data_IF_130576368760
#
_entry.id   IF_130576368760
#
_cell.length_a   1.000
_cell.length_b   1.000
_cell.length_c   1.000
_cell.angle_alpha   90.00
_cell.angle_beta   90.00
_cell.angle_gamma   90.00
#
_symmetry.space_group_name_H-M   'P 1'
#
loop_
_entity.id
_entity.type
_entity.pdbx_description
1 polymer ?
#
# COMPACT_ATOMS: atom_id res chain seq x y z
N UNK A 1 3.52 -17.12 10.75
CA UNK A 1 3.61 -16.06 10.80
C UNK A 1 2.34 -14.83 10.36
N UNK A 2 1.82 -13.98 10.67
CA UNK A 2 1.28 -13.11 10.41
C UNK A 2 2.12 -11.87 9.78
N UNK A 3 1.04 -11.48 8.41
CA UNK A 3 1.89 -10.71 7.28
C UNK A 3 0.62 -9.86 6.93
N UNK A 4 0.98 -8.65 6.98
CA UNK A 4 0.63 -7.36 6.14
C UNK A 4 1.11 -6.90 5.46
N UNK A 5 0.70 -6.56 3.74
CA UNK A 5 1.10 -5.72 2.83
C UNK A 5 0.61 -4.32 2.87
N UNK A 6 1.04 -2.94 3.12
CA UNK A 6 0.16 -1.71 3.25
C UNK A 6 1.19 -0.76 2.27
N UNK A 7 0.19 -1.38 1.04
CA UNK A 7 0.85 0.13 0.40
C UNK A 7 0.68 1.26 0.36
N UNK A 8 1.81 1.99 0.70
CA UNK A 8 1.86 3.64 0.25
C UNK A 8 1.86 4.75 -0.86
N UNK A 9 1.08 5.99 -0.31
CA UNK A 9 1.29 6.61 -1.25
C UNK A 9 -0.12 7.14 -1.98
N UNK A 10 -0.52 7.92 -2.72
CA UNK A 10 -1.62 8.30 -3.60
C UNK A 10 -1.82 7.49 -4.93
N UNK A 11 -0.10 8.18 -5.30
CA UNK A 11 0.15 7.39 -6.72
C UNK A 11 0.77 6.09 -6.63
N UNK A 12 0.73 5.33 -7.33
CA UNK A 12 1.24 4.07 -7.18
C UNK A 12 1.94 3.54 -8.75
N UNK A 13 2.05 4.32 -9.86
CA UNK A 13 2.30 4.32 -11.15
C UNK A 13 3.24 5.44 -10.95
N UNK A 14 4.49 5.01 -12.02
CA UNK A 14 5.68 6.37 -12.64
C UNK A 14 4.53 7.50 -13.91
N UNK A 15 4.75 8.53 -13.95
CA UNK A 15 4.48 9.04 -15.34
C UNK A 15 4.91 8.88 -16.36
N UNK A 16 5.96 8.30 -16.53
CA UNK A 16 6.25 7.28 -17.80
C UNK A 16 5.29 6.28 -18.18
N UNK A 17 4.51 5.48 -17.21
CA UNK A 17 3.90 4.61 -17.08
C UNK A 17 2.37 5.18 -17.62
N UNK A 18 1.61 6.74 -17.64
CA UNK A 18 0.57 7.41 -17.83
C UNK A 18 0.76 7.49 -19.57
N UNK A 19 1.53 7.20 -19.72
CA UNK A 19 1.93 7.15 -21.96
C UNK A 19 2.03 5.98 -22.77
N UNK A 20 1.92 4.85 -21.22
CA UNK A 20 1.27 3.18 -22.02
C UNK A 20 0.63 3.43 -22.24
N UNK A 21 -0.03 3.12 -23.34
CA UNK A 21 -1.48 2.76 -24.11
C UNK A 21 -2.13 1.36 -24.48
N UNK A 22 -0.95 0.40 -24.20
CA UNK A 22 -0.88 -0.98 -24.45
C UNK A 22 -2.39 -1.45 -23.62
N UNK A 23 -3.84 -1.90 -23.91
CA UNK A 23 -4.25 -2.42 -23.61
C UNK A 23 -4.19 -3.76 -23.11
N UNK A 24 -4.75 -4.54 -21.94
CA UNK A 24 -4.27 -5.67 -21.20
C UNK A 24 -5.77 -6.08 -20.60
N UNK A 25 -5.80 -7.83 -20.99
CA UNK A 25 -6.84 -8.53 -20.85
C UNK A 25 -6.84 -9.08 -19.31
N UNK A 26 -5.43 -9.20 -18.96
CA UNK A 26 -5.48 -9.74 -17.30
C UNK A 26 -5.44 -8.72 -16.59
N UNK A 27 -5.46 -7.65 -16.69
CA UNK A 27 -5.89 -6.45 -15.95
C UNK A 27 -7.18 -6.14 -15.95
N UNK A 28 -7.83 -6.17 -17.21
CA UNK A 28 -9.47 -6.20 -17.13
C UNK A 28 -9.61 -7.57 -16.47
N UNK A 29 -9.22 -8.70 -16.21
CA UNK A 29 -9.63 -10.09 -15.23
C UNK A 29 -9.99 -9.60 -14.16
N UNK A 30 -8.50 -8.63 -13.40
CA UNK A 30 -8.57 -8.18 -12.26
C UNK A 30 -9.38 -7.39 -11.81
N UNK A 31 -9.81 -6.89 -12.14
CA UNK A 31 -10.88 -5.38 -12.10
C UNK A 31 -12.20 -5.69 -12.20
N UNK A 32 -12.76 -6.69 -13.42
CA UNK A 32 -13.93 -7.58 -12.86
C UNK A 32 -14.10 -8.25 -12.24
N UNK A 33 -13.12 -8.87 -11.64
CA UNK A 33 -13.47 -9.65 -10.07
C UNK A 33 -13.63 -9.26 -8.98
N UNK A 34 -12.67 -7.64 -8.74
CA UNK A 34 -13.05 -6.71 -7.58
C UNK A 34 -14.21 -5.97 -8.06
N UNK A 35 -14.71 -5.42 -9.10
CA UNK A 35 -15.83 -4.59 -9.46
C UNK A 35 -16.34 -5.14 -11.04
N UNK A 36 -17.31 -6.21 -10.98
CA UNK A 36 -17.52 -6.63 -12.43
C UNK A 36 -18.66 -4.87 -13.05
N UNK A 37 -18.90 -4.13 -12.62
CA UNK A 37 -19.55 -3.17 -13.27
C UNK A 37 -18.62 -1.70 -13.42
N UNK A 38 -17.30 -1.66 -12.68
CA UNK A 38 -16.34 -0.69 -13.06
C UNK A 38 -15.75 -0.39 -14.50
N UNK A 39 -15.53 -1.78 -14.82
CA UNK A 39 -15.30 -1.66 -16.95
C UNK A 39 -16.44 -1.04 -17.88
N UNK A 40 -16.44 -0.36 -18.39
CA UNK A 40 -17.24 0.39 -19.84
C UNK A 40 -17.09 -1.27 -20.64
N UNK A 41 -18.21 -1.08 -21.43
CA UNK A 41 -18.24 -2.23 -22.36
C UNK A 41 -16.92 -1.72 -23.74
N UNK A 42 -16.56 -0.96 -24.07
CA UNK A 42 -15.01 -1.13 -25.08
C UNK A 42 -14.43 -1.77 -24.30
N UNK A 43 -13.63 -1.28 -22.68
CA UNK A 43 -12.52 -1.50 -21.82
C UNK A 43 -12.89 -3.41 -21.97
N UNK A 44 -14.16 -3.69 -21.83
CA UNK A 44 -14.36 -5.21 -21.74
C UNK A 44 -14.11 -6.01 -22.88
N UNK A 45 -14.17 -5.16 -24.21
CA UNK A 45 -14.29 -5.81 -25.34
C UNK A 45 -12.03 -6.10 -25.74
N UNK A 46 -11.60 -4.92 -25.41
CA UNK A 46 -9.87 -4.29 -25.91
C UNK A 46 -9.48 -4.86 -24.76
N UNK A 47 -9.60 -4.78 -23.63
CA UNK A 47 -8.76 -4.73 -22.13
C UNK A 47 -8.42 -3.64 -21.27
N UNK A 48 -7.81 -3.10 -20.75
CA UNK A 48 -7.43 -1.96 -19.83
C UNK A 48 -6.11 -1.68 -19.86
N UNK A 49 -5.56 -0.54 -19.77
CA UNK A 49 -4.64 0.42 -20.05
C UNK A 49 -3.68 -0.02 -18.27
N UNK A 50 -2.52 0.04 -18.24
CA UNK A 50 -2.10 -0.25 -16.53
C UNK A 50 -2.55 0.82 -16.13
N UNK A 51 -2.49 2.33 -16.64
CA UNK A 51 -2.98 3.34 -15.66
C UNK A 51 -4.32 3.30 -15.40
N UNK A 52 -5.32 3.13 -16.35
CA UNK A 52 -6.75 2.94 -15.92
C UNK A 52 -6.56 1.45 -14.64
N UNK A 53 -6.37 0.55 -14.73
CA UNK A 53 -5.90 0.00 -13.59
C UNK A 53 -5.78 0.54 -12.77
N UNK A 54 -4.84 1.02 -12.25
CA UNK A 54 -3.74 1.57 -11.32
C UNK A 54 -4.72 2.69 -10.60
N UNK A 55 -5.50 3.81 -11.82
CA UNK A 55 -6.24 4.34 -10.97
C UNK A 55 -7.74 3.92 -10.52
N UNK A 56 -8.71 2.94 -10.76
CA UNK A 56 -9.26 1.79 -10.70
C UNK A 56 -9.06 0.97 -9.06
N UNK A 57 -8.19 1.02 -8.95
CA UNK A 57 -7.47 0.55 -7.99
C UNK A 57 -7.26 1.50 -6.54
N UNK A 58 -6.40 2.37 -6.70
CA UNK A 58 -6.42 4.14 -6.33
C UNK A 58 -7.92 4.46 -5.68
N UNK A 59 -8.58 4.50 -6.46
CA UNK A 59 -10.11 4.57 -6.37
C UNK A 59 -11.17 3.90 -5.42
N UNK A 60 -10.89 2.76 -5.68
CA UNK A 60 -11.58 2.03 -4.93
C UNK A 60 -11.05 1.65 -3.44
N UNK A 61 -9.99 1.96 -2.68
CA UNK A 61 -9.97 1.61 -2.03
C UNK A 61 -9.25 3.17 -0.93
N UNK A 62 -8.82 2.79 0.46
CA UNK A 62 -8.32 4.14 1.18
C UNK A 62 -7.15 4.93 0.51
N UNK A 63 -6.31 4.59 -0.57
CA UNK A 63 -5.44 5.09 -0.96
C UNK A 63 -5.27 6.46 -1.32
N UNK A 64 -7.04 6.56 -2.02
CA UNK A 64 -7.40 8.07 -2.49
C UNK A 64 -7.28 9.18 -1.53
N UNK A 65 -7.51 8.72 -0.14
CA UNK A 65 -8.29 9.58 0.87
C UNK A 65 -6.90 9.26 1.84
N UNK A 66 -6.35 8.25 2.38
CA UNK A 66 -5.58 8.18 3.13
C UNK A 66 -4.21 8.42 3.20
N UNK A 67 -3.81 8.09 1.79
CA UNK A 67 -2.96 7.93 0.90
C UNK A 67 -2.07 6.56 1.22
N UNK A 68 -2.64 5.66 1.61
CA UNK A 68 -2.37 4.19 1.75
C UNK A 68 -3.77 3.17 1.87
N UNK A 69 -3.26 1.98 1.28
CA UNK A 69 -4.52 0.72 1.08
C UNK A 69 -3.83 -0.67 1.94
N UNK A 70 -4.68 -1.94 2.24
CA UNK A 70 -4.02 -2.35 2.55
C UNK A 70 -3.83 -3.49 1.04
N UNK A 71 -2.96 -4.30 1.16
CA UNK A 71 -2.86 -4.79 -0.65
C UNK A 71 -2.75 -6.09 -0.37
N UNK A 72 -2.38 -6.81 0.56
CA UNK A 72 -2.43 -8.22 1.48
C UNK A 72 -2.32 -8.12 3.28
N UNK A 73 -2.96 -9.20 3.31
CA UNK A 73 -3.05 -9.40 4.82
C UNK A 73 -3.28 -11.08 5.10
N UNK A 74 -2.64 -11.73 6.12
CA UNK A 74 -2.78 -12.85 6.40
C UNK A 74 -2.83 -13.01 8.17
N UNK A 75 -3.13 -14.15 8.49
CA UNK A 75 -2.63 -14.53 10.10
C UNK A 75 -2.53 -15.69 9.87
N UNK A 76 -1.89 -16.49 10.60
CA UNK A 76 -1.17 -18.18 11.07
C UNK A 76 -2.47 -18.34 11.73
N UNK A 77 -2.62 -19.57 11.06
CA UNK A 77 -4.07 -20.49 11.91
C UNK A 77 -5.44 -19.64 11.23
N UNK A 78 -5.20 -18.83 10.34
CA UNK A 78 -6.50 -18.64 9.61
C UNK A 78 -6.27 -18.56 8.35
N UNK A 79 -7.19 -19.40 7.11
CA UNK A 79 -7.25 -19.24 5.96
C UNK A 79 -7.51 -18.01 4.85
N UNK A 80 -8.74 -16.85 5.43
CA UNK A 80 -8.80 -15.83 4.58
C UNK A 80 -9.16 -14.47 5.53
N UNK A 81 -8.73 -13.40 5.61
CA UNK A 81 -9.09 -12.13 6.13
C UNK A 81 -10.65 -12.35 6.06
N UNK A 82 -11.55 -11.94 7.00
CA UNK A 82 -12.92 -11.88 6.74
C UNK A 82 -13.36 -10.63 5.70
N UNK A 83 -12.81 -9.74 5.93
CA UNK A 83 -12.47 -8.27 4.90
C UNK A 83 -12.15 -8.15 3.28
N UNK A 84 -12.80 -8.19 2.62
CA UNK A 84 -12.27 -7.86 1.03
C UNK A 84 -11.21 -6.47 1.50
N UNK A 85 -9.80 -7.09 2.26
CA UNK A 85 -8.78 -6.03 2.10
C UNK A 85 -8.71 -5.10 1.32
N UNK A 86 -8.55 -5.32 -0.13
CA UNK A 86 -7.99 -4.60 -1.43
C UNK A 86 -9.18 -3.58 -1.86
N UNK A 87 -10.40 -3.33 -1.36
CA UNK A 87 -11.60 -2.68 -1.14
C UNK A 87 -11.79 -1.64 -0.08
N UNK A 88 -10.93 -1.92 1.40
CA UNK A 88 -11.40 -0.95 2.21
C UNK A 88 -10.97 0.19 2.03
N UNK A 89 -12.45 1.38 2.33
CA UNK A 89 -12.53 2.62 2.03
C UNK A 89 -12.63 3.52 3.42
N UNK A 90 -13.24 2.88 4.34
CA UNK A 90 -13.52 3.53 5.89
C UNK A 90 -12.96 3.22 6.68
N UNK A 91 -12.74 4.28 7.31
CA UNK A 91 -11.75 4.15 8.60
C UNK A 91 -11.82 2.99 9.12
N UNK A 92 -13.76 3.10 10.00
CA UNK A 92 -13.74 2.01 10.21
C UNK A 92 -13.74 0.54 10.20
N UNK A 93 -13.23 0.34 8.62
CA UNK A 93 -13.55 -1.19 7.70
C UNK A 93 -11.54 -1.07 8.43
N UNK A 94 -11.29 -0.39 7.81
CA UNK A 94 -9.63 -0.51 8.16
C UNK A 94 -9.03 -0.95 9.68
N UNK A 95 -9.80 -0.05 10.36
CA UNK A 95 -9.55 -0.42 12.21
C UNK A 95 -9.82 -2.00 12.65
N UNK A 96 -11.14 -2.30 11.63
CA UNK A 96 -11.84 -3.86 12.04
C UNK A 96 -10.65 -4.86 11.74
N UNK A 97 -10.29 -4.28 10.25
CA UNK A 97 -9.29 -5.52 9.15
C UNK A 97 -7.59 -5.39 10.40
N UNK A 98 -6.81 -4.10 10.34
CA UNK A 98 -6.25 -3.94 11.73
C UNK A 98 -6.21 -4.54 12.89
N UNK A 99 -7.35 -4.96 13.82
CA UNK A 99 -8.02 -5.45 14.82
C UNK A 99 -7.61 -7.23 14.69
N UNK A 100 -8.85 -7.62 13.61
CA UNK A 100 -8.06 -8.79 13.11
C UNK A 100 -6.74 -9.22 12.80
N UNK A 101 -6.30 -8.43 12.01
CA UNK A 101 -4.85 -9.01 11.98
C UNK A 101 -3.77 -8.95 13.26
N UNK A 102 -3.75 -8.00 14.08
CA UNK A 102 -3.57 -8.02 15.56
C UNK A 102 -3.62 -9.35 16.66
N UNK A 103 -5.33 -9.22 15.98
CA UNK A 103 -5.79 -10.35 16.95
C UNK A 103 -6.06 -9.50 18.27
N UNK A 104 -6.28 -8.74 18.44
CA UNK A 104 -6.91 -7.37 18.91
C UNK A 104 -5.70 -7.56 20.42
N UNK A 105 -4.67 -8.37 19.92
CA UNK A 105 -3.41 -7.51 20.96
C UNK A 105 -2.86 -6.16 20.90
N UNK A 106 -2.91 -5.65 22.35
CA UNK A 106 -2.80 -4.22 22.73
C UNK A 106 -0.87 -4.16 22.17
N UNK A 107 -0.36 -4.93 22.98
CA UNK A 107 1.28 -4.99 22.92
C UNK A 107 1.50 -5.01 21.50
N UNK A 108 0.98 -5.88 20.54
CA UNK A 108 1.42 -5.96 18.92
C UNK A 108 1.37 -4.60 18.37
N UNK A 109 0.16 -3.95 18.83
CA UNK A 109 0.21 -2.72 18.01
C UNK A 109 0.90 -1.76 18.30
N UNK A 110 1.11 -1.50 19.83
CA UNK A 110 2.15 -0.61 20.58
C UNK A 110 3.83 -1.12 19.47
N UNK A 111 3.93 -2.15 19.70
CA UNK A 111 5.47 -2.72 18.85
C UNK A 111 5.21 -2.28 17.28
N UNK A 112 4.36 -1.63 17.05
CA UNK A 112 4.37 -1.47 15.30
C UNK A 112 4.02 -0.25 15.33
N UNK A 113 3.65 1.00 16.47
CA UNK A 113 3.27 2.28 16.03
C UNK A 113 4.85 2.55 16.59
N UNK A 114 5.29 1.96 17.52
CA UNK A 114 6.61 2.20 17.95
C UNK A 114 7.51 2.18 16.89
N UNK A 115 7.85 1.04 15.97
CA UNK A 115 8.60 1.05 15.00
C UNK A 115 8.14 2.14 13.68
N UNK A 116 6.98 2.02 13.47
CA UNK A 116 6.44 3.28 12.35
C UNK A 116 6.94 4.75 12.56
N UNK A 117 7.13 5.35 14.03
CA UNK A 117 7.65 6.29 14.89
C UNK A 117 8.96 6.20 14.43
N UNK A 118 9.85 5.80 14.79
CA UNK A 118 11.42 4.66 14.61
C UNK A 118 11.51 5.43 12.92
N UNK A 119 11.14 4.56 12.16
CA UNK A 119 10.78 4.46 10.57
C UNK A 119 11.03 5.96 10.20
N UNK A 120 9.69 6.77 10.24
CA UNK A 120 9.74 7.98 10.65
C UNK A 120 10.70 8.96 10.51
N UNK A 121 11.02 8.90 11.45
CA UNK A 121 12.08 9.48 12.12
C UNK A 121 13.29 9.37 11.32
N UNK A 122 13.29 8.42 10.87
CA UNK A 122 15.12 7.86 10.20
C UNK A 122 14.12 8.12 8.52
N UNK A 123 12.79 8.32 8.03
CA UNK A 123 12.96 8.92 6.65
C UNK A 123 13.27 10.91 6.60
N UNK A 124 12.42 10.84 7.69
CA UNK A 124 12.92 12.38 7.81
C UNK A 124 14.01 13.05 7.96
N UNK A 125 15.19 11.73 8.44
CA UNK A 125 16.33 12.36 8.27
C UNK A 125 16.95 12.13 7.66
N UNK A 126 16.51 11.41 6.98
CA UNK A 126 17.36 10.47 5.61
C UNK A 126 17.42 11.86 4.36
N UNK A 127 19.09 12.34 4.20
CA UNK A 127 18.95 13.31 2.91
C UNK A 127 18.99 12.34 1.91
N UNK A 128 18.96 11.26 1.27
CA UNK A 128 19.24 10.46 0.28
C UNK A 128 17.53 10.12 -0.09
N UNK A 129 16.43 9.80 0.85
CA UNK A 129 14.97 9.35 0.50
C UNK A 129 13.94 10.87 0.84
N UNK A 130 14.85 12.26 0.99
CA UNK A 130 14.20 13.32 0.48
C UNK A 130 15.02 14.22 -0.57
N UNK A 131 16.08 13.16 -1.20
CA UNK A 131 16.42 13.41 -2.68
C UNK A 131 15.84 12.77 -4.06
N UNK A 132 14.79 11.28 -3.46
CA UNK A 132 14.33 10.67 -4.35
C UNK A 132 12.80 10.78 -3.96
N UNK A 133 12.08 10.40 -5.00
CA UNK A 133 10.57 9.89 -5.49
C UNK A 133 10.80 8.17 -5.09
N UNK A 134 10.18 8.02 -4.10
CA UNK A 134 9.83 6.17 -3.77
C UNK A 134 8.66 5.89 -4.34
N UNK A 135 7.99 5.55 -5.28
CA UNK A 135 6.32 5.61 -5.77
C UNK A 135 6.03 4.42 -5.72
N UNK A 136 5.03 3.74 -5.20
CA UNK A 136 4.68 2.42 -4.79
C UNK A 136 5.02 1.57 -4.27
N UNK A 137 6.12 2.22 -3.36
CA UNK A 137 6.49 1.01 -2.35
C UNK A 137 5.58 0.73 -1.08
N UNK A 138 6.08 -0.33 -0.28
CA UNK A 138 5.12 -1.16 0.72
C UNK A 138 5.53 -0.67 2.21
N UNK A 139 5.06 -0.87 3.25
CA UNK A 139 5.39 -1.23 4.24
C UNK A 139 4.76 -2.65 5.01
N UNK A 140 5.81 -3.73 4.91
CA UNK A 140 5.71 -5.17 5.24
C UNK A 140 5.30 -4.64 6.94
N UNK A 141 4.10 -5.82 7.59
CA UNK A 141 3.99 -5.82 9.00
C UNK A 141 4.15 -7.05 9.26
N UNK A 142 4.77 -8.16 9.96
CA UNK A 142 5.12 -9.25 10.32
C UNK A 142 5.26 -9.55 11.92
N UNK A 143 4.45 -10.35 12.03
CA UNK A 143 4.67 -10.62 13.67
C UNK A 143 4.50 -12.34 13.92
N UNK A 144 4.77 -12.89 14.93
CA UNK A 144 4.54 -14.36 15.36
C UNK A 144 3.28 -13.99 15.97
N UNK A 145 2.30 -15.11 15.52
CA UNK A 145 1.21 -15.31 16.28
C UNK A 145 0.68 -16.38 16.91
N UNK A 146 1.81 -17.36 16.59
CA UNK A 146 1.84 -18.62 17.55
C UNK A 146 3.07 -18.95 18.02
N UNK A 147 3.78 -18.28 18.23
CA UNK A 147 5.54 -18.57 19.00
C UNK A 147 5.54 -18.60 20.11
N UNK A 148 6.18 -19.02 20.64
CA UNK A 148 6.58 -19.03 22.45
C UNK A 148 7.45 -17.87 22.19
N UNK A 149 8.10 -17.07 21.85
CA UNK A 149 8.10 -15.50 22.11
C UNK A 149 6.85 -14.77 22.14
N UNK A 150 7.33 -13.29 23.17
CA UNK A 150 6.32 -13.05 23.08
C UNK A 150 5.61 -12.05 21.52
N UNK A 151 4.78 -11.86 21.20
CA UNK A 151 4.59 -11.65 20.02
C UNK A 151 4.97 -10.19 19.67
N UNK A 152 4.48 -9.38 20.61
CA UNK A 152 5.04 -7.77 20.58
C UNK A 152 6.72 -7.68 20.09
N UNK A 153 7.35 -8.88 20.62
CA UNK A 153 8.97 -8.83 20.60
C UNK A 153 9.49 -9.33 19.03
N UNK A 154 8.21 -10.25 18.25
CA UNK A 154 8.51 -10.57 16.66
C UNK A 154 7.72 -9.40 16.40
N UNK A 155 7.53 -8.49 16.35
CA UNK A 155 6.60 -7.64 15.46
C UNK A 155 7.39 -7.17 14.83
N UNK A 156 7.28 -6.63 13.70
CA UNK A 156 8.68 -5.73 12.55
C UNK A 156 7.84 -5.22 11.92
N UNK A 157 8.46 -3.54 11.39
CA UNK A 157 7.77 -2.97 9.97
C UNK A 157 8.86 -2.48 9.42
N UNK A 158 8.63 -3.26 7.94
CA UNK A 158 9.62 -2.56 6.98
C UNK A 158 9.45 -2.44 6.01
N UNK A 159 9.94 -1.21 5.33
CA UNK A 159 9.75 -0.93 4.05
C UNK A 159 10.31 -1.41 3.06
N UNK A 160 9.35 -1.45 1.89
CA UNK A 160 10.03 -2.60 0.80
C UNK A 160 8.98 -1.97 -0.89
N UNK A 161 9.62 -2.64 -1.63
CA UNK A 161 9.41 -2.43 -3.06
C UNK A 161 9.99 -1.05 -3.28
N UNK A 162 11.47 -0.78 -3.76
CA UNK A 162 12.33 0.28 -4.06
C UNK A 162 12.37 0.38 -5.87
N UNK A 163 11.50 -0.69 -6.77
CA UNK A 163 12.15 -0.83 -8.05
C UNK A 163 11.73 0.80 -8.96
N UNK A 164 10.65 1.20 -7.85
CA UNK A 164 10.07 2.80 -8.74
C UNK A 164 10.83 4.02 -8.01
N UNK A 165 11.93 3.88 -7.73
CA UNK A 165 12.69 4.84 -7.19
C UNK A 165 13.49 5.83 -8.34
N UNK A 166 13.58 7.05 -8.31
CA UNK A 166 14.01 7.97 -9.28
C UNK A 166 14.79 9.50 -8.14
N UNK A 167 15.78 9.61 -8.43
CA UNK A 167 16.08 11.00 -8.05
C UNK A 167 15.33 11.89 -8.38
N UNK A 168 14.89 13.48 -7.77
CA UNK A 168 14.71 14.19 -8.13
C UNK A 168 15.44 15.25 -8.61
N UNK A 169 15.05 15.97 -9.43
CA UNK A 169 15.50 16.90 -10.46
C UNK A 169 16.83 17.94 -9.23
N UNK A 170 18.23 18.31 -10.43
CA UNK A 170 19.02 18.77 -9.59
C UNK A 170 18.22 20.20 -9.17
N UNK A 171 19.18 20.85 -8.29
CA UNK A 171 18.46 22.22 -7.73
C UNK A 171 16.75 22.33 -7.24
N UNK A 172 15.68 21.18 -7.15
CA UNK A 172 14.09 20.83 -6.93
C UNK A 172 14.32 20.69 -5.10
N UNK A 173 13.20 21.46 -4.42
CA UNK A 173 13.42 21.12 -3.07
C UNK A 173 13.30 19.86 -2.87
N UNK A 174 14.19 19.46 -1.58
CA UNK A 174 13.93 18.64 -0.75
C UNK A 174 12.83 17.83 -0.07
N UNK A 175 12.55 16.76 -0.76
CA UNK A 175 10.82 16.28 -0.82
C UNK A 175 10.82 15.84 1.15
N UNK A 176 9.88 16.61 1.57
CA UNK A 176 9.51 15.82 2.78
C UNK A 176 8.67 13.85 2.91
N UNK A 177 8.52 13.85 4.23
CA UNK A 177 7.95 12.24 3.64
C UNK A 177 6.50 12.51 3.50
N UNK A 178 5.87 13.37 3.81
CA UNK A 178 4.33 13.52 3.41
C UNK A 178 4.19 14.34 1.56
N UNK A 179 5.46 14.81 1.28
CA UNK A 179 5.53 14.92 -0.20
C UNK A 179 5.67 13.83 -0.90
N UNK A 180 6.42 12.83 -0.56
CA UNK A 180 6.52 11.55 -1.10
C UNK A 180 5.39 11.13 -1.38
N UNK A 181 4.64 10.89 -0.79
CA UNK A 181 3.36 9.89 -0.79
C UNK A 181 2.29 10.61 -0.99
N UNK A 182 2.06 12.24 -1.19
CA UNK A 182 1.16 12.79 -1.78
C UNK A 182 1.40 13.91 -3.09
N UNK A 183 2.52 13.76 -3.35
CA UNK A 183 2.98 14.37 -4.84
C UNK A 183 2.62 13.37 -6.03
N UNK A 184 1.42 13.18 -5.83
CA UNK A 184 0.85 12.63 -7.45
C UNK A 184 -0.84 13.12 -8.01
N UNK A 185 -0.90 14.35 -7.43
CA UNK A 185 -2.04 15.27 -7.97
C UNK A 185 -1.30 16.54 -8.37
N UNK A 186 -0.92 16.84 -9.64
CA UNK A 186 -0.78 17.32 -10.40
C UNK A 186 -1.30 17.32 -11.62
#
# INVERSE_FOLDING_TARGET
>A
PCIMDVKIGKRTFLESEVYNTEARMDLLDKMLKADPTAPTDAEREQGVTKLRYMQFRESASSAATLGWRIEGISRAGEDECPHNCKELREVSDLKRALLWFTDGRPEVHAAFVAQLRELRTALEGSEWFGRHEVVGSSLLFVYDGEGGASPAASASVKMIDFAKTAAVAEGAPRLSHRAQWVVGNR
#
